data_IF_476541349951
#
_entry.id   IF_476541349951
#
_cell.length_a   1.000
_cell.length_b   1.000
_cell.length_c   1.000
_cell.angle_alpha   90.00
_cell.angle_beta   90.00
_cell.angle_gamma   90.00
#
_symmetry.space_group_name_H-M   'P 1'
#
loop_
_entity.id
_entity.type
_entity.pdbx_description
1 polymer ?
#
# COMPACT_ATOMS: atom_id res chain seq x y z
N UNK A 1 24.38 20.38 2.12
CA UNK A 1 23.99 19.36 1.49
C UNK A 1 22.35 19.51 1.63
N UNK A 2 21.87 19.42 0.05
CA UNK A 2 20.58 18.97 -0.07
C UNK A 2 20.30 17.51 -0.04
N UNK A 3 19.64 17.37 0.81
CA UNK A 3 19.18 15.56 0.18
C UNK A 3 18.61 15.76 -0.62
N UNK A 4 18.61 14.85 -1.47
CA UNK A 4 17.70 14.58 -2.88
C UNK A 4 16.16 14.66 -2.09
N UNK A 5 15.30 15.02 -2.77
CA UNK A 5 14.04 14.73 -2.57
C UNK A 5 13.41 13.16 -3.05
N UNK A 6 13.24 12.45 -1.81
CA UNK A 6 12.63 11.34 -2.17
C UNK A 6 13.78 10.00 -2.86
N UNK A 7 14.14 9.55 -2.19
CA UNK A 7 15.32 8.20 -3.18
C UNK A 7 14.16 7.14 -2.81
N UNK A 8 13.55 6.77 -2.38
CA UNK A 8 12.36 5.92 -1.77
C UNK A 8 10.88 6.70 -2.71
N UNK A 9 10.81 7.60 -3.44
CA UNK A 9 9.86 7.68 -4.67
C UNK A 9 10.52 7.95 -5.87
N UNK A 10 11.80 7.48 -6.39
CA UNK A 10 12.32 7.23 -7.42
C UNK A 10 11.89 5.80 -8.01
N UNK A 11 11.94 4.57 -6.96
CA UNK A 11 11.69 3.37 -7.55
C UNK A 11 9.75 3.01 -7.84
N UNK A 12 9.40 4.16 -7.27
CA UNK A 12 7.55 4.03 -7.22
C UNK A 12 6.85 2.63 -7.67
N UNK A 13 7.25 1.50 -6.97
CA UNK A 13 6.44 0.42 -6.83
C UNK A 13 5.54 0.06 -6.95
N UNK A 14 4.66 1.27 -6.16
CA UNK A 14 3.13 1.03 -5.79
C UNK A 14 2.67 1.22 -6.95
N UNK A 15 1.10 0.33 -6.95
CA UNK A 15 0.13 0.21 -7.49
C UNK A 15 -0.87 0.44 -6.99
N UNK A 16 -2.09 1.24 -7.36
CA UNK A 16 -2.87 1.47 -6.07
C UNK A 16 -4.52 0.93 -7.06
N UNK A 17 -5.14 0.36 -7.04
CA UNK A 17 -6.87 0.10 -7.28
C UNK A 17 -7.58 0.85 -6.12
N UNK A 18 -8.29 1.77 -6.61
CA UNK A 18 -9.81 1.97 -6.31
C UNK A 18 -10.69 1.85 -6.55
N UNK A 19 -11.41 0.69 -5.42
CA UNK A 19 -12.57 0.13 -5.65
C UNK A 19 -13.73 1.15 -5.01
N UNK A 20 -14.18 1.85 -5.88
CA UNK A 20 -15.48 2.87 -5.33
C UNK A 20 -17.14 2.32 -5.50
N UNK A 21 -17.68 1.73 -6.66
CA UNK A 21 -18.67 0.95 -6.80
C UNK A 21 -18.78 -0.34 -6.46
N UNK A 22 -20.57 -0.57 -5.95
CA UNK A 22 -20.79 -1.53 -5.49
C UNK A 22 -20.52 -2.83 -6.68
N UNK A 23 -20.19 -2.72 -7.84
CA UNK A 23 -19.93 -4.23 -8.72
C UNK A 23 -18.24 -4.13 -8.57
N UNK A 24 -17.48 -3.24 -8.20
CA UNK A 24 -16.47 -3.51 -7.77
C UNK A 24 -15.82 -3.64 -6.34
N UNK A 25 -17.06 -3.63 -5.37
CA UNK A 25 -17.16 -4.39 -4.10
C UNK A 25 -17.18 -5.77 -3.71
N UNK A 26 -18.26 -6.01 -4.80
CA UNK A 26 -18.96 -7.68 -4.43
C UNK A 26 -17.60 -8.46 -4.87
N UNK A 27 -16.85 -7.62 -5.99
CA UNK A 27 -15.67 -8.86 -6.52
C UNK A 27 -14.81 -8.61 -5.44
N UNK A 28 -14.65 -7.82 -4.66
CA UNK A 28 -13.51 -7.49 -3.73
C UNK A 28 -13.63 -8.67 -2.58
N UNK A 29 -15.33 -8.67 -2.58
CA UNK A 29 -16.15 -9.10 -1.28
C UNK A 29 -15.63 -10.93 -0.70
N UNK A 30 -15.43 -11.42 -1.95
CA UNK A 30 -14.88 -12.67 -1.53
C UNK A 30 -13.29 -13.09 -0.86
N UNK A 31 -12.82 -11.93 -1.38
CA UNK A 31 -11.11 -12.07 -0.79
C UNK A 31 -11.04 -11.53 0.33
N UNK A 32 -12.24 -11.19 1.35
CA UNK A 32 -11.86 -10.13 2.54
C UNK A 32 -12.20 -11.40 3.51
N UNK A 33 -11.40 -11.07 5.03
CA UNK A 33 -11.79 -11.90 6.16
C UNK A 33 -12.78 -11.30 6.31
N UNK A 34 -13.70 -12.51 7.24
CA UNK A 34 -15.01 -11.94 7.93
C UNK A 34 -15.06 -10.87 8.74
N UNK A 35 -14.47 -10.56 9.53
CA UNK A 35 -14.07 -9.00 10.27
C UNK A 35 -14.26 -8.24 9.72
N UNK A 36 -13.86 -7.89 8.28
CA UNK A 36 -12.88 -7.22 7.00
C UNK A 36 -14.48 -6.69 6.27
N UNK A 37 -15.61 -7.59 5.99
CA UNK A 37 -16.46 -7.70 5.09
C UNK A 37 -17.50 -6.12 5.25
N UNK A 38 -17.97 -6.03 6.49
CA UNK A 38 -19.00 -4.92 6.53
C UNK A 38 -18.64 -3.68 6.40
N UNK A 39 -17.18 -3.19 7.12
CA UNK A 39 -16.52 -2.40 7.20
C UNK A 39 -16.11 -1.86 5.47
N UNK A 40 -15.48 -2.91 4.76
CA UNK A 40 -14.93 -2.48 3.66
C UNK A 40 -16.37 -2.62 2.44
N UNK A 41 -17.49 -2.89 3.10
CA UNK A 41 -18.92 -2.91 1.70
C UNK A 41 -19.57 -1.37 2.81
N UNK A 42 -19.13 -0.82 3.56
CA UNK A 42 -19.84 0.42 4.01
C UNK A 42 -18.88 1.15 3.81
N UNK A 43 -17.50 1.27 3.49
CA UNK A 43 -17.10 2.12 3.16
C UNK A 43 -17.21 3.07 1.73
N UNK A 44 -17.03 3.88 1.56
CA UNK A 44 -17.22 4.87 -0.34
C UNK A 44 -16.05 4.37 -0.82
N UNK A 45 -15.19 4.13 -0.41
CA UNK A 45 -13.71 3.62 -1.25
C UNK A 45 -12.45 2.72 0.08
N UNK A 46 -12.49 1.85 -1.04
CA UNK A 46 -11.38 0.61 -0.55
C UNK A 46 -10.39 1.40 -1.54
N UNK A 47 -8.99 1.60 -1.13
CA UNK A 47 -7.62 1.33 -1.77
C UNK A 47 -6.92 -0.02 -1.87
N UNK A 48 -6.80 -0.82 -3.02
CA UNK A 48 -6.25 -1.74 -2.95
C UNK A 48 -4.80 -1.18 -3.24
N UNK A 49 -3.85 -1.65 -2.23
CA UNK A 49 -2.48 -0.96 -2.30
C UNK A 49 -1.20 -2.40 -2.65
N UNK A 50 -0.47 -2.41 -3.65
CA UNK A 50 -0.24 -3.18 -4.55
C UNK A 50 1.58 -2.80 -4.63
N UNK A 51 2.38 -3.52 -4.90
CA UNK A 51 3.88 -3.11 -5.36
C UNK A 51 3.80 -3.93 -6.65
N UNK A 52 4.68 -3.52 -7.77
CA UNK A 52 5.40 -4.03 -8.78
C UNK A 52 6.59 -5.01 -8.77
N UNK A 53 6.43 -5.78 -8.87
CA UNK A 53 7.98 -6.75 -8.92
C UNK A 53 8.39 -6.77 -10.07
N UNK A 54 7.89 -5.72 -11.40
CA UNK A 54 8.74 -5.39 -12.04
C UNK A 54 8.79 -4.15 -12.27
N UNK A 55 8.87 -3.45 -11.26
CA UNK A 55 9.30 -2.15 -10.73
C UNK A 55 10.36 -1.25 -11.84
N UNK A 56 11.33 -2.15 -11.34
CA UNK A 56 13.05 -1.33 -11.97
C UNK A 56 12.62 -1.39 -13.36
N UNK A 57 11.77 -1.67 -14.27
CA UNK A 57 11.86 -1.46 -15.59
C UNK A 57 11.12 -0.28 -16.26
N UNK A 58 11.27 0.38 -15.09
CA UNK A 58 10.29 2.32 -15.29
C UNK A 58 11.65 2.89 -14.98
N UNK A 59 12.76 2.43 -14.06
CA UNK A 59 13.65 3.38 -13.84
C UNK A 59 14.13 4.22 -14.97
N UNK A 60 14.81 3.70 -16.24
CA UNK A 60 15.49 4.34 -17.41
C UNK A 60 14.46 5.65 -17.17
N UNK A 61 13.48 5.57 -17.04
CA UNK A 61 12.00 6.80 -17.12
C UNK A 61 12.32 7.75 -15.80
N UNK A 62 12.23 6.85 -14.44
CA UNK A 62 12.04 7.84 -13.58
C UNK A 62 13.45 7.89 -12.29
N UNK A 63 14.49 7.60 -13.50
CA UNK A 63 15.80 7.55 -12.42
C UNK A 63 16.84 7.50 -13.43
N UNK A 64 17.06 8.76 -14.61
CA UNK A 64 17.41 8.81 -15.61
C UNK A 64 19.34 9.13 -15.77
N UNK A 65 19.70 9.52 -14.03
CA UNK A 65 20.53 10.13 -14.06
C UNK A 65 21.93 8.24 -14.00
N UNK A 66 21.43 7.45 -13.60
CA UNK A 66 22.01 5.80 -13.58
C UNK A 66 21.51 5.00 -14.57
N UNK A 67 22.29 3.63 -14.73
CA UNK A 67 21.45 2.55 -15.20
C UNK A 67 20.94 1.97 -13.77
N UNK A 68 20.09 2.64 -13.29
CA UNK A 68 19.49 1.93 -11.61
C UNK A 68 18.86 0.68 -12.33
N UNK A 69 18.12 0.30 -13.48
CA UNK A 69 17.52 -1.09 -13.95
C UNK A 69 18.47 -2.29 -13.77
N UNK A 70 19.72 -1.96 -13.79
CA UNK A 70 20.68 -3.38 -13.75
C UNK A 70 20.87 -3.49 -12.43
N UNK A 71 20.66 -3.00 -11.22
CA UNK A 71 20.86 -3.24 -9.99
C UNK A 71 19.89 -4.09 -9.27
N UNK A 72 18.66 -4.06 -10.41
CA UNK A 72 17.51 -5.14 -9.87
C UNK A 72 17.33 -6.34 -10.57
N UNK A 73 18.12 -6.10 -11.84
CA UNK A 73 17.85 -7.35 -13.20
C UNK A 73 19.03 -8.35 -12.53
N UNK A 74 17.86 -10.00 -12.57
CA UNK A 74 18.63 -10.85 -12.01
C UNK A 74 18.58 -11.34 -10.55
N UNK A 75 17.68 -10.37 -9.82
CA UNK A 75 18.37 -10.29 -8.38
C UNK A 75 16.61 -10.45 -7.60
N UNK A 76 16.21 -11.15 -7.73
CA UNK A 76 14.10 -11.83 -7.28
C UNK A 76 14.25 -10.88 -6.38
N UNK A 77 15.19 -11.97 -5.44
CA UNK A 77 15.02 -11.64 -3.65
C UNK A 77 15.09 -9.84 -3.16
N UNK A 78 16.20 -9.16 -4.07
CA UNK A 78 16.55 -8.18 -3.20
C UNK A 78 15.71 -7.32 -4.28
N UNK A 79 14.97 -7.56 -5.21
CA UNK A 79 13.76 -6.71 -6.12
C UNK A 79 12.69 -6.71 -5.41
N UNK A 80 12.23 -8.01 -4.54
CA UNK A 80 11.30 -8.17 -4.16
C UNK A 80 10.87 -7.20 -2.69
N UNK A 81 11.77 -7.51 -2.16
CA UNK A 81 12.35 -6.60 -0.91
C UNK A 81 12.07 -5.00 -1.26
N UNK A 82 12.51 -4.82 -2.06
CA UNK A 82 12.72 -3.34 -2.53
C UNK A 82 11.48 -3.26 -2.73
N UNK A 83 10.46 -3.79 -4.16
CA UNK A 83 9.20 -3.13 -4.23
C UNK A 83 8.64 -3.48 -2.85
N UNK A 84 7.89 -4.52 -2.06
CA UNK A 84 7.62 -4.15 -0.72
C UNK A 84 7.59 -3.08 -0.02
N UNK A 85 9.12 -2.69 0.47
CA UNK A 85 9.53 -1.73 1.41
C UNK A 85 9.02 -0.45 0.73
N UNK A 86 9.30 -0.16 -0.48
CA UNK A 86 8.82 1.42 -1.16
C UNK A 86 7.58 1.24 -1.30
N UNK A 87 6.63 0.16 -1.86
CA UNK A 87 5.52 0.09 -1.95
C UNK A 87 4.66 0.60 -0.50
N UNK A 88 4.98 -0.53 0.17
CA UNK A 88 4.82 0.32 2.12
C UNK A 88 4.38 1.77 2.01
N UNK A 89 5.64 2.09 1.81
CA UNK A 89 6.04 3.23 2.31
C UNK A 89 4.53 4.47 1.51
N UNK A 90 5.23 3.98 0.14
CA UNK A 90 4.23 4.72 -0.77
C UNK A 90 2.61 4.71 -0.17
N UNK A 91 2.42 3.57 -0.21
CA UNK A 91 1.49 3.60 0.76
C UNK A 91 0.53 4.27 1.96
N UNK A 92 1.48 3.96 3.01
CA UNK A 92 1.67 4.83 4.37
C UNK A 92 1.58 7.09 3.67
N UNK A 93 2.08 7.34 2.40
CA UNK A 93 2.00 8.56 2.14
C UNK A 93 0.56 8.76 1.76
N UNK A 94 0.36 7.67 1.17
CA UNK A 94 -1.72 8.11 0.55
C UNK A 94 -2.36 8.15 1.54
N UNK A 95 -2.05 7.32 3.24
CA UNK A 95 -2.64 7.54 4.33
C UNK A 95 -2.68 8.96 4.69
N UNK A 96 -1.18 9.48 4.49
CA UNK A 96 -1.06 10.71 5.17
C UNK A 96 -2.03 11.91 4.15
N UNK A 97 -1.69 11.71 3.20
CA UNK A 97 -2.44 12.41 2.15
C UNK A 97 -4.05 12.53 2.18
N UNK A 98 -4.61 11.19 2.60
CA UNK A 98 -5.94 11.56 2.82
C UNK A 98 -6.07 12.17 3.76
N UNK A 99 -5.57 11.64 4.99
CA UNK A 99 -5.95 12.46 6.32
C UNK A 99 -5.76 14.22 6.11
N UNK A 100 -4.91 14.45 5.54
CA UNK A 100 -4.76 15.67 4.96
C UNK A 100 -5.84 16.75 4.37
N UNK A 101 -6.23 15.58 3.59
CA UNK A 101 -7.55 16.15 2.71
C UNK A 101 -9.28 15.83 4.18
N UNK A 102 -8.86 15.62 5.55
CA UNK A 102 -9.87 15.57 6.08
C UNK A 102 -10.48 13.79 6.08
N UNK A 103 -10.18 12.88 5.21
CA UNK A 103 -10.77 11.30 5.08
C UNK A 103 -10.07 10.70 6.34
N UNK A 104 -11.04 9.55 6.63
CA UNK A 104 -10.87 8.83 7.81
C UNK A 104 -9.72 7.58 6.82
N UNK A 105 -8.75 6.64 7.69
CA UNK A 105 -8.05 5.73 7.01
C UNK A 105 -8.45 4.71 7.40
N UNK A 106 -8.90 3.36 7.11
CA UNK A 106 -8.94 1.70 7.81
C UNK A 106 -8.05 1.33 7.09
N UNK A 107 -6.42 0.84 7.17
CA UNK A 107 -5.88 0.22 6.85
C UNK A 107 -6.11 -1.68 7.39
N UNK A 108 -5.78 -2.25 6.23
CA UNK A 108 -6.12 -3.54 7.00
C UNK A 108 -5.55 -4.53 6.13
N UNK A 109 -4.61 -6.30 6.51
CA UNK A 109 -4.20 -7.05 6.12
C UNK A 109 -5.23 -8.72 6.04
N UNK A 110 -6.58 -8.34 7.17
CA UNK A 110 -6.86 -9.70 6.84
C UNK A 110 -7.57 -9.49 5.15
N UNK A 111 -7.29 -9.83 4.40
CA UNK A 111 -7.92 -10.44 2.90
C UNK A 111 -7.04 -12.07 2.34
N UNK A 112 -7.63 -12.58 1.49
CA UNK A 112 -6.90 -13.13 0.72
C UNK A 112 -6.38 -12.67 -0.49
N UNK A 113 -4.70 -12.70 -0.21
CA UNK A 113 -3.96 -11.53 -1.23
C UNK A 113 -3.82 -11.96 -2.65
N UNK A 114 -4.04 -13.85 -2.93
CA UNK A 114 -3.82 -14.79 -4.18
C UNK A 114 -5.42 -14.45 -4.54
N UNK A 115 -6.43 -14.38 -4.29
CA UNK A 115 -7.72 -13.60 -4.83
C UNK A 115 -7.89 -12.81 -4.97
N UNK A 116 -7.09 -11.96 -4.25
CA UNK A 116 -6.78 -10.21 -4.63
C UNK A 116 -6.25 -9.79 -5.82
N UNK A 117 -4.99 -10.15 -6.05
CA UNK A 117 -4.01 -10.39 -7.25
C UNK A 117 -4.62 -11.07 -8.44
N UNK A 118 -5.45 -12.06 -8.41
CA UNK A 118 -6.22 -13.05 -9.77
C UNK A 118 -7.30 -12.25 -10.18
N UNK A 119 -8.13 -11.17 -8.98
CA UNK A 119 -9.28 -10.35 -9.74
C UNK A 119 -9.14 -8.82 -9.57
N UNK A 120 -7.95 -8.12 -9.25
CA UNK A 120 -7.73 -7.01 -9.64
C UNK A 120 -6.25 -7.03 -10.82
N UNK A 121 -5.25 -7.84 -10.63
CA UNK A 121 -3.92 -7.10 -11.00
C UNK A 121 -3.58 -9.04 -12.10
N UNK A 122 -4.46 -9.64 -12.28
CA UNK A 122 -4.53 -10.45 -13.51
C UNK A 122 -3.34 -9.78 -14.66
N UNK A 123 -2.77 -10.40 -15.47
CA UNK A 123 -1.64 -10.34 -16.72
C UNK A 123 -0.65 -9.44 -15.66
N UNK A 124 -0.52 -8.77 -14.57
CA UNK A 124 0.09 -8.01 -14.04
C UNK A 124 1.53 -8.67 -13.46
N UNK A 125 2.58 -8.41 -13.20
CA UNK A 125 3.29 -8.35 -11.91
C UNK A 125 3.23 -7.93 -10.42
N UNK A 126 2.31 -7.02 -10.14
CA UNK A 126 1.49 -6.38 -9.09
C UNK A 126 1.45 -7.29 -8.26
N UNK A 127 1.76 -7.06 -6.95
CA UNK A 127 1.16 -8.34 -5.74
C UNK A 127 0.51 -7.18 -4.78
N UNK A 128 -0.59 -7.86 -3.97
CA UNK A 128 -0.86 -7.19 -3.09
C UNK A 128 -0.87 -7.03 -1.72
N UNK A 129 -0.41 -6.17 -1.57
CA UNK A 129 0.23 -5.40 0.08
C UNK A 129 -0.75 -5.47 1.29
N UNK A 130 -2.05 -4.54 1.16
CA UNK A 130 -2.57 -3.98 1.92
C UNK A 130 -3.74 -3.16 1.69
N UNK A 131 -4.93 -3.31 1.95
CA UNK A 131 -6.11 -2.75 1.52
C UNK A 131 -6.28 -1.54 2.63
N UNK A 132 -6.76 -0.18 2.57
CA UNK A 132 -7.12 0.40 3.04
C UNK A 132 -8.30 1.16 2.26
N UNK A 133 -9.22 1.16 3.19
CA UNK A 133 -10.65 2.01 3.34
C UNK A 133 -10.45 3.21 3.68
N UNK A 134 -11.48 4.24 2.91
CA UNK A 134 -11.30 5.66 2.83
C UNK A 134 -12.74 6.01 2.77
N UNK A 135 -12.52 7.65 3.61
CA UNK A 135 -14.40 7.80 3.71
C UNK A 135 -14.28 8.82 5.08
N UNK A 136 -15.45 8.71 5.91
CA UNK A 136 -15.86 9.23 7.09
C UNK A 136 -15.82 8.85 7.94
N UNK A 137 -15.14 8.43 9.08
CA UNK A 137 -15.18 7.08 10.22
C UNK A 137 -16.52 7.55 11.21
N UNK A 138 -17.25 6.59 11.17
CA UNK A 138 -18.13 6.85 12.49
C UNK A 138 -17.82 6.76 14.09
N UNK A 139 -17.57 7.91 14.60
CA UNK A 139 -16.65 7.83 15.67
C UNK A 139 -17.17 6.69 17.03
N UNK A 140 -18.51 6.70 16.83
CA UNK A 140 -19.25 5.78 17.67
C UNK A 140 -18.76 4.39 17.93
N UNK A 141 -18.22 4.04 16.67
CA UNK A 141 -17.50 2.69 16.35
C UNK A 141 -16.03 2.32 16.49
N UNK A 142 -15.68 3.70 17.22
CA UNK A 142 -14.24 3.66 17.31
C UNK A 142 -13.58 2.87 18.29
N UNK A 143 -12.47 2.02 18.92
CA UNK A 143 -12.21 1.98 19.93
C UNK A 143 -11.36 3.14 20.56
N UNK A 144 -11.28 2.98 21.70
CA UNK A 144 -10.11 3.88 22.69
C UNK A 144 -8.82 3.74 21.90
N UNK A 145 -8.09 4.65 21.55
CA UNK A 145 -6.34 4.63 21.07
C UNK A 145 -5.94 3.63 22.31
N UNK A 146 -5.49 2.75 21.75
CA UNK A 146 -4.35 1.68 21.41
C UNK A 146 -2.94 2.59 22.56
N UNK A 147 -2.79 1.94 23.29
CA UNK A 147 -1.14 1.92 24.05
C UNK A 147 0.17 1.58 22.78
N UNK A 148 0.95 2.82 23.08
CA UNK A 148 2.22 2.90 21.97
C UNK A 148 3.46 2.21 23.04
N UNK A 149 3.97 1.78 22.74
CA UNK A 149 5.89 1.42 23.04
C UNK A 149 6.00 2.92 23.59
N UNK A 150 6.82 2.61 24.63
CA UNK A 150 7.43 4.31 24.84
C UNK A 150 8.97 4.36 24.00
N UNK A 151 9.39 5.57 23.95
CA UNK A 151 10.68 5.95 23.30
C UNK A 151 11.62 5.12 23.80
N UNK A 152 12.12 4.91 24.77
CA UNK A 152 12.80 3.67 25.12
C UNK A 152 12.75 2.39 24.68
N UNK A 153 11.63 1.76 24.50
CA UNK A 153 11.40 0.38 24.48
C UNK A 153 11.34 0.14 22.50
N UNK A 154 11.28 1.63 22.16
CA UNK A 154 11.17 1.13 20.44
C UNK A 154 12.21 1.55 19.89
N UNK A 155 12.85 2.71 20.90
CA UNK A 155 13.89 3.42 19.90
C UNK A 155 15.41 3.47 21.17
N UNK A 156 16.74 3.41 20.24
CA UNK A 156 17.88 3.74 21.18
C UNK A 156 18.53 4.98 20.45
N UNK A 157 19.81 5.93 21.26
CA UNK A 157 20.64 6.63 20.89
C UNK A 157 21.64 6.15 20.92
N UNK A 158 22.39 5.79 20.18
CA UNK A 158 23.98 5.29 20.36
C UNK A 158 25.27 6.41 19.38
#
# INVERSE_FOLDING_TARGET
MTVPPWPASALSPARIVFVRNPEGKERLRPALAPGNVDKTMSAPVTAIIAHDMAFYDKLPQLFPHADARSWFVGKPEFSATAAFRNGSLQGAYLMLAARSLGLDCGPMSGFDDARVDAEFFAGTQARSNFLCNLGYGDASKLFPRSPRLSFAEACSIV
#
